data_IF_957113740393
#
_entry.id   IF_957113740393
#
_cell.length_a   1.000
_cell.length_b   1.000
_cell.length_c   1.000
_cell.angle_alpha   90.00
_cell.angle_beta   90.00
_cell.angle_gamma   90.00
#
_symmetry.space_group_name_H-M   'P 1'
#
loop_
_entity.id
_entity.type
_entity.pdbx_description
1 polymer ?
#
# COMPACT_ATOMS: atom_id res chain seq x y z
N UNK A 1 -1.57 24.65 12.53
CA UNK A 1 -2.46 24.42 11.57
C UNK A 1 -1.52 22.93 11.19
N UNK A 2 -2.61 21.62 10.87
CA UNK A 2 -2.48 20.67 10.71
C UNK A 2 -2.58 20.44 8.88
N UNK A 3 -1.54 19.63 8.39
CA UNK A 3 -1.21 19.55 7.05
C UNK A 3 -1.74 17.83 6.50
N UNK A 4 -2.05 17.99 5.63
CA UNK A 4 -2.54 16.50 5.12
C UNK A 4 -1.52 16.27 3.54
N UNK A 5 -1.22 15.17 3.58
CA UNK A 5 -0.63 15.09 2.28
C UNK A 5 -0.63 13.50 1.72
N UNK A 6 -1.09 13.61 0.42
CA UNK A 6 -0.58 12.17 -0.33
C UNK A 6 0.52 11.89 -1.33
N UNK A 7 1.12 11.16 -0.94
CA UNK A 7 2.03 10.60 -2.14
C UNK A 7 2.71 9.44 -2.49
N UNK A 8 2.93 9.25 -3.74
CA UNK A 8 3.19 8.10 -4.43
C UNK A 8 4.71 7.92 -3.73
N UNK A 9 5.00 7.08 -3.01
CA UNK A 9 5.90 6.18 -2.22
C UNK A 9 6.86 5.74 -3.02
N UNK A 10 7.80 5.85 -3.36
CA UNK A 10 9.02 5.19 -4.37
C UNK A 10 9.14 4.01 -3.92
N UNK A 11 9.63 2.83 -4.66
CA UNK A 11 9.92 1.46 -4.83
C UNK A 11 11.67 1.87 -3.94
N UNK A 12 12.27 1.26 -2.97
CA UNK A 12 13.48 1.27 -1.85
C UNK A 12 13.11 2.42 -1.20
N UNK A 13 11.90 2.92 -0.85
CA UNK A 13 12.12 4.05 -0.06
C UNK A 13 11.33 3.28 1.38
N UNK A 14 11.76 3.52 2.44
CA UNK A 14 11.01 3.95 3.97
C UNK A 14 10.26 4.70 4.27
N UNK A 15 9.17 4.13 4.69
CA UNK A 15 7.90 5.46 5.07
C UNK A 15 8.16 6.08 6.13
N UNK A 16 9.79 6.79 6.59
CA UNK A 16 9.54 7.34 7.75
C UNK A 16 10.60 8.33 7.60
N UNK A 17 10.66 9.88 8.16
CA UNK A 17 11.67 10.14 8.06
C UNK A 17 12.79 10.43 9.03
N UNK A 18 13.13 9.25 9.54
CA UNK A 18 14.54 9.28 9.89
C UNK A 18 15.12 8.47 9.19
N UNK A 19 16.18 8.43 9.39
CA UNK A 19 17.69 7.29 8.34
C UNK A 19 17.95 6.17 9.34
N UNK A 20 17.80 5.38 9.00
CA UNK A 20 18.00 3.85 9.08
C UNK A 20 19.16 2.95 8.07
N UNK A 21 20.19 2.74 8.18
CA UNK A 21 20.69 1.82 7.90
C UNK A 21 20.95 2.08 5.96
N UNK A 22 21.78 3.57 5.78
CA UNK A 22 21.69 4.41 4.47
C UNK A 22 20.43 4.07 3.40
N UNK A 23 19.59 3.24 4.01
CA UNK A 23 18.11 3.27 2.83
C UNK A 23 17.80 4.55 2.88
N UNK A 24 17.30 4.77 1.66
CA UNK A 24 16.31 6.52 1.50
C UNK A 24 15.48 6.10 1.95
N UNK A 25 14.63 7.89 2.65
CA UNK A 25 13.31 7.89 3.46
C UNK A 25 12.25 9.10 2.70
N UNK A 26 11.60 9.38 3.45
CA UNK A 26 10.80 10.39 3.26
C UNK A 26 11.81 11.79 3.08
N UNK A 27 12.76 12.19 4.05
CA UNK A 27 13.67 12.90 3.97
C UNK A 27 14.25 13.60 2.86
N UNK A 28 14.26 12.16 1.60
CA UNK A 28 15.08 12.20 0.64
C UNK A 28 13.59 12.72 -0.33
N UNK A 29 12.76 12.89 -0.05
CA UNK A 29 12.13 13.66 -1.39
C UNK A 29 11.97 15.42 -1.41
N UNK A 30 12.56 15.91 -2.23
CA UNK A 30 12.56 17.15 -2.44
C UNK A 30 10.88 18.35 -2.53
N UNK A 31 10.68 17.64 -1.17
CA UNK A 31 9.70 18.60 -0.46
C UNK A 31 9.97 19.27 0.88
N UNK A 32 9.38 20.04 1.36
CA UNK A 32 9.77 20.68 2.94
C UNK A 32 7.84 20.45 3.42
N UNK A 33 8.00 19.58 4.23
CA UNK A 33 6.85 18.74 4.97
C UNK A 33 6.55 20.07 6.06
N UNK A 34 5.67 20.40 6.31
CA UNK A 34 5.57 20.76 7.67
C UNK A 34 5.83 20.02 8.65
N UNK A 35 6.22 21.05 10.13
CA UNK A 35 6.59 20.27 11.25
C UNK A 35 5.67 19.14 11.57
N UNK A 36 6.16 17.78 12.46
CA UNK A 36 5.79 16.86 12.72
C UNK A 36 4.77 15.96 12.20
N UNK A 37 5.13 16.51 10.67
CA UNK A 37 4.28 15.31 9.71
C UNK A 37 4.96 14.11 9.73
N UNK A 38 4.14 13.15 9.82
CA UNK A 38 4.11 11.78 9.67
C UNK A 38 3.84 10.75 8.82
N UNK A 39 4.00 10.09 8.25
CA UNK A 39 3.50 8.85 7.40
C UNK A 39 2.22 8.07 8.30
N UNK A 40 1.20 7.82 7.87
CA UNK A 40 -0.02 7.10 8.31
C UNK A 40 -0.14 5.39 8.08
N UNK A 41 0.51 5.66 8.79
CA UNK A 41 0.68 3.48 8.50
C UNK A 41 1.83 3.69 7.59
N UNK A 42 1.86 2.44 7.20
CA UNK A 42 3.35 2.04 6.66
C UNK A 42 3.35 1.26 5.39
N UNK A 43 4.09 1.09 4.02
CA UNK A 43 4.38 0.35 3.47
C UNK A 43 5.78 0.11 3.54
N UNK A 44 5.96 -1.06 3.40
CA UNK A 44 7.09 -2.00 2.72
C UNK A 44 8.22 -1.30 2.35
N UNK A 45 9.24 -1.05 2.41
CA UNK A 45 10.51 -0.52 1.43
C UNK A 45 10.50 -0.94 0.19
N UNK A 46 10.05 -2.03 -0.53
CA UNK A 46 9.69 -2.57 -1.56
C UNK A 46 8.58 -2.83 -2.15
N UNK A 47 7.54 -1.47 -1.45
CA UNK A 47 6.16 -1.70 -2.01
C UNK A 47 6.17 -0.26 -2.37
N UNK A 48 5.40 0.12 -3.57
CA UNK A 48 5.16 1.18 -4.20
C UNK A 48 3.92 2.00 -3.76
N UNK A 49 3.45 3.37 -4.16
CA UNK A 49 2.18 4.10 -3.98
C UNK A 49 2.31 4.58 -3.12
N UNK A 50 0.33 4.88 -2.85
CA UNK A 50 -0.16 5.77 -2.53
C UNK A 50 0.18 5.35 -0.61
N UNK A 51 1.04 6.61 -0.16
CA UNK A 51 1.64 6.72 1.14
C UNK A 51 0.36 8.46 1.90
N UNK A 52 -0.57 8.25 2.73
CA UNK A 52 -0.63 9.59 3.33
C UNK A 52 0.16 9.80 4.70
N UNK A 53 0.07 11.28 4.87
CA UNK A 53 0.89 12.06 5.72
C UNK A 53 0.47 13.20 6.76
N UNK A 54 0.75 12.99 7.59
CA UNK A 54 0.19 14.35 8.46
C UNK A 54 0.80 14.96 9.26
N UNK A 55 0.58 15.79 10.20
CA UNK A 55 0.69 16.20 11.55
C UNK A 55 -0.46 16.36 12.85
N UNK A 56 -1.48 15.81 11.96
CA UNK A 56 -2.63 15.59 12.79
C UNK A 56 -3.08 14.02 13.49
N UNK A 57 -2.21 14.06 14.91
CA UNK A 57 -2.25 12.54 15.68
C UNK A 57 -3.66 12.34 15.77
N UNK A 58 -4.75 13.09 15.58
CA UNK A 58 -5.82 12.22 15.90
C UNK A 58 -6.49 11.23 14.58
N UNK A 59 -6.13 11.64 13.63
CA UNK A 59 -6.11 11.02 11.86
C UNK A 59 -5.56 9.78 12.53
N UNK A 60 -3.73 9.58 12.78
CA UNK A 60 -3.13 8.50 12.81
C UNK A 60 -4.16 7.55 13.63
N UNK A 61 -4.76 8.08 14.78
CA UNK A 61 -5.71 7.35 15.97
C UNK A 61 -6.48 6.74 15.48
N UNK A 62 -7.92 7.59 14.32
CA UNK A 62 -8.58 7.11 13.81
C UNK A 62 -8.63 6.23 12.64
N UNK A 63 -7.44 5.83 12.11
CA UNK A 63 -7.57 4.89 10.68
C UNK A 63 -6.65 4.27 10.85
N UNK A 64 -5.91 4.04 12.05
CA UNK A 64 -5.02 2.72 13.04
C UNK A 64 -5.80 1.94 13.93
N UNK A 65 -7.15 2.37 14.03
CA UNK A 65 -8.46 1.89 15.27
C UNK A 65 -9.11 0.48 14.04
N UNK A 66 -8.03 -0.81 14.71
CA UNK A 66 -8.86 -1.80 13.58
C UNK A 66 -10.29 -1.66 13.90
N UNK A 67 -11.00 -1.13 14.69
CA UNK A 67 -12.35 -1.33 14.82
C UNK A 67 -13.01 -0.72 13.53
N UNK A 68 -11.91 0.06 13.28
CA UNK A 68 -12.20 1.00 11.94
C UNK A 68 -11.82 0.35 10.51
N UNK A 69 -12.66 -0.36 9.86
CA UNK A 69 -11.77 -1.40 8.79
C UNK A 69 -11.57 -0.52 7.47
N UNK A 70 -11.05 0.18 7.39
CA UNK A 70 -10.67 1.05 6.09
C UNK A 70 -10.13 0.11 4.99
N UNK A 71 -10.86 0.42 3.86
CA UNK A 71 -10.43 -0.47 2.51
C UNK A 71 -9.32 0.18 2.00
N UNK A 72 -8.23 -0.71 1.80
CA UNK A 72 -6.96 -0.56 1.11
C UNK A 72 -6.86 -1.43 -0.38
N UNK A 73 -6.89 -0.45 -1.56
CA UNK A 73 -6.47 -1.22 -2.97
C UNK A 73 -5.28 -1.24 -3.40
N UNK A 74 -4.63 -2.46 -3.74
CA UNK A 74 -3.61 -2.72 -3.87
C UNK A 74 -3.53 -3.00 -5.76
N UNK A 75 -2.66 -2.94 -6.38
CA UNK A 75 -1.99 -3.47 -7.81
C UNK A 75 -0.91 -4.58 -7.54
N UNK A 76 -1.25 -6.25 -8.02
CA UNK A 76 -0.31 -6.64 -7.54
C UNK A 76 0.49 -7.44 -8.59
N UNK A 77 1.60 -7.43 -9.06
CA UNK A 77 1.80 -7.66 -10.01
C UNK A 77 2.74 -9.33 -9.16
N UNK A 78 2.13 -10.63 -9.69
CA UNK A 78 2.48 -11.77 -8.96
C UNK A 78 3.22 -12.90 -9.68
N UNK A 79 4.48 -13.60 -9.77
CA UNK A 79 5.17 -15.07 -10.56
C UNK A 79 3.93 -15.59 -11.13
N UNK A 80 3.75 -16.23 -12.29
CA UNK A 80 2.97 -17.17 -12.58
C UNK A 80 1.71 -16.66 -13.87
N UNK A 81 0.49 -17.72 -13.87
CA UNK A 81 -0.53 -17.90 -14.37
C UNK A 81 -1.75 -17.97 -13.50
N UNK A 82 -2.07 -16.91 -12.81
CA UNK A 82 -2.97 -17.36 -11.91
C UNK A 82 -4.46 -17.62 -11.85
N UNK A 83 -4.91 -19.32 -11.83
CA UNK A 83 -5.88 -19.66 -12.27
C UNK A 83 -7.15 -18.67 -10.89
N UNK A 84 -8.57 -19.42 -11.26
CA UNK A 84 -9.61 -19.02 -10.25
C UNK A 84 -9.22 -19.37 -9.16
N UNK A 85 -8.81 -20.61 -8.79
CA UNK A 85 -9.22 -21.50 -7.66
C UNK A 85 -7.88 -20.89 -6.56
N UNK A 86 -6.88 -20.14 -7.08
CA UNK A 86 -6.23 -19.59 -5.80
C UNK A 86 -6.79 -17.87 -5.88
N UNK A 87 -7.35 -17.26 -6.45
CA UNK A 87 -8.49 -16.21 -6.19
C UNK A 87 -9.08 -16.42 -4.78
N UNK A 88 -10.08 -17.36 -5.32
CA UNK A 88 -11.16 -18.09 -4.34
C UNK A 88 -10.17 -18.49 -2.92
N UNK A 89 -9.20 -18.90 -3.09
CA UNK A 89 -8.91 -19.22 -1.56
C UNK A 89 -8.05 -18.21 -1.24
N UNK A 90 -7.66 -16.77 -2.00
CA UNK A 90 -7.44 -14.94 -1.42
C UNK A 90 -8.70 -14.60 -0.24
N UNK A 91 -9.68 -14.80 -1.74
CA UNK A 91 -10.92 -13.87 -1.01
C UNK A 91 -11.46 -14.65 0.57
N UNK A 92 -11.26 -15.98 0.50
CA UNK A 92 -12.22 -16.71 1.40
C UNK A 92 -11.24 -16.38 2.51
N UNK A 93 -9.75 -15.77 2.51
CA UNK A 93 -8.70 -15.53 3.66
C UNK A 93 -7.37 -17.17 3.40
N UNK A 94 -6.50 -16.65 3.70
CA UNK A 94 -5.73 -18.05 4.08
C UNK A 94 -4.67 -17.51 5.08
N UNK A 95 -4.06 -18.60 5.69
CA UNK A 95 -3.07 -18.68 6.77
C UNK A 95 -2.07 -18.53 6.24
N UNK A 96 -1.55 -17.52 7.14
CA UNK A 96 -0.17 -16.49 6.92
C UNK A 96 0.91 -16.70 8.45
N UNK A 97 2.08 -16.75 8.43
CA UNK A 97 2.95 -17.02 9.46
C UNK A 97 3.10 -15.04 9.92
N UNK A 98 2.83 -15.18 10.85
CA UNK A 98 2.87 -13.52 11.52
C UNK A 98 3.97 -13.88 12.69
N UNK A 99 4.95 -13.40 12.57
CA UNK A 99 6.33 -13.89 13.61
C UNK A 99 6.35 -15.55 13.75
N UNK A 100 5.36 -16.06 15.02
CA UNK A 100 5.66 -17.47 15.80
C UNK A 100 4.15 -17.61 15.11
N UNK A 101 3.37 -17.41 15.31
CA UNK A 101 2.11 -17.72 14.93
C UNK A 101 1.04 -18.00 14.05
N UNK A 102 0.37 -18.51 13.09
CA UNK A 102 -0.62 -18.63 11.81
C UNK A 102 -1.64 -17.86 12.61
N UNK A 103 -1.95 -16.80 11.00
CA UNK A 103 -2.72 -16.21 11.38
C UNK A 103 -3.76 -16.32 10.40
N UNK A 104 -4.75 -16.31 10.44
CA UNK A 104 -5.80 -16.27 9.25
C UNK A 104 -6.88 -15.28 8.59
N UNK A 105 -6.38 -14.81 7.61
CA UNK A 105 -6.30 -13.02 7.02
C UNK A 105 -7.85 -13.11 7.10
N UNK A 106 -8.57 -11.87 6.73
CA UNK A 106 -10.17 -11.67 6.66
C UNK A 106 -10.19 -11.71 5.10
N UNK A 107 -11.26 -12.18 4.79
CA UNK A 107 -12.00 -12.31 3.58
C UNK A 107 -11.90 -10.71 2.57
N UNK A 108 -11.10 -10.97 1.56
CA UNK A 108 -10.98 -9.68 0.72
C UNK A 108 -11.42 -9.90 -0.70
N UNK A 109 -11.35 -9.04 -1.76
CA UNK A 109 -11.96 -9.06 -2.37
C UNK A 109 -10.17 -9.06 -3.46
N UNK A 110 -10.11 -10.26 -4.68
CA UNK A 110 -9.46 -10.49 -5.36
C UNK A 110 -9.82 -10.78 -7.33
N UNK A 111 -9.37 -10.20 -8.04
CA UNK A 111 -9.67 -10.32 -9.20
C UNK A 111 -8.00 -10.12 -9.63
N UNK A 112 -8.24 -10.67 -11.45
CA UNK A 112 -7.72 -10.63 -12.37
C UNK A 112 -7.54 -9.10 -12.83
N UNK A 113 -6.59 -8.62 -12.91
CA UNK A 113 -6.80 -7.46 -14.24
C UNK A 113 -5.57 -6.95 -15.46
N UNK A 114 -5.86 -6.24 -16.23
CA UNK A 114 -4.81 -6.00 -17.18
C UNK A 114 -3.95 -5.50 -16.91
N UNK A 115 -2.75 -5.52 -17.12
CA UNK A 115 -1.92 -4.81 -17.39
C UNK A 115 -1.75 -3.63 -16.82
N UNK A 116 -1.61 -2.25 -15.49
CA UNK A 116 -2.17 -1.16 -16.09
C UNK A 116 -1.29 -0.96 -16.72
N UNK A 117 -2.10 0.34 -17.59
CA UNK A 117 -1.09 1.42 -18.68
C UNK A 117 -0.45 2.70 -18.04
N UNK A 118 -0.52 2.86 -16.71
CA UNK A 118 0.33 4.06 -16.39
C UNK A 118 1.57 3.63 -15.53
N UNK A 119 2.14 2.53 -15.36
CA UNK A 119 2.65 2.38 -14.33
C UNK A 119 3.99 2.98 -14.70
N UNK A 120 4.45 3.66 -13.82
CA UNK A 120 5.61 4.48 -13.47
C UNK A 120 7.26 3.24 -13.83
N UNK A 121 8.10 3.55 -14.91
CA UNK A 121 9.58 2.65 -15.01
C UNK A 121 9.46 2.27 -13.28
N UNK A 122 10.21 1.51 -12.86
CA UNK A 122 11.11 1.14 -11.82
C UNK A 122 12.57 1.07 -12.10
N UNK A 123 13.19 1.51 -10.85
CA UNK A 123 14.90 1.37 -11.00
C UNK A 123 15.01 0.05 -11.31
N UNK A 124 14.46 -1.11 -10.66
CA UNK A 124 14.74 -2.53 -10.67
C UNK A 124 13.30 -3.22 -11.26
N UNK A 125 13.61 -3.14 -12.93
CA UNK A 125 12.51 -3.76 -13.53
C UNK A 125 11.83 -5.65 -12.75
N UNK A 126 10.94 -5.87 -13.08
CA UNK A 126 10.69 -7.54 -12.84
C UNK A 126 10.90 -7.95 -14.33
N UNK A 127 11.89 -8.71 -14.19
CA UNK A 127 12.53 -9.39 -15.06
C UNK A 127 10.88 -10.40 -16.35
N UNK A 128 11.94 -10.25 -17.22
CA UNK A 128 10.26 -10.55 -18.32
C UNK A 128 10.66 -12.08 -19.19
N UNK A 129 11.70 -12.92 -17.92
CA UNK A 129 11.28 -14.26 -18.64
C UNK A 129 10.68 -15.56 -18.09
N UNK A 130 9.35 -15.00 -17.66
CA UNK A 130 8.34 -15.76 -17.00
C UNK A 130 7.34 -14.56 -16.71
N UNK A 131 6.18 -15.63 -17.02
CA UNK A 131 4.96 -15.16 -17.14
C UNK A 131 4.80 -14.68 -15.69
N UNK A 132 3.75 -13.59 -15.85
CA UNK A 132 3.09 -12.49 -14.54
C UNK A 132 1.96 -12.24 -14.50
N UNK A 133 0.88 -12.44 -13.70
CA UNK A 133 -0.45 -12.37 -13.68
C UNK A 133 -0.62 -10.69 -12.83
N UNK A 134 -1.47 -9.67 -13.32
CA UNK A 134 -1.58 -8.81 -12.55
C UNK A 134 -3.09 -8.57 -11.86
N UNK A 135 -3.09 -8.53 -10.37
CA UNK A 135 -4.13 -8.89 -9.49
C UNK A 135 -4.01 -7.44 -8.80
N UNK A 136 -5.94 -7.27 -8.73
CA UNK A 136 -6.74 -6.06 -8.02
C UNK A 136 -7.14 -6.69 -6.66
N UNK A 137 -6.24 -6.78 -5.56
CA UNK A 137 -6.63 -6.93 -4.03
C UNK A 137 -7.39 -6.02 -3.25
N UNK A 138 -8.06 -6.01 -2.51
CA UNK A 138 -8.92 -5.03 -1.72
C UNK A 138 -8.89 -5.66 -0.12
N UNK A 139 -8.29 -4.98 0.84
CA UNK A 139 -8.18 -5.67 1.95
C UNK A 139 -8.97 -4.35 2.68
N UNK A 140 -9.34 -4.71 4.04
CA UNK A 140 -9.94 -4.07 5.01
C UNK A 140 -8.77 -3.93 6.57
N UNK A 141 -7.62 -4.40 6.40
CA UNK A 141 -6.86 -5.34 7.37
C UNK A 141 -5.50 -4.75 6.68
N UNK A 142 -4.00 -5.03 7.57
CA UNK A 142 -2.62 -4.27 7.30
C UNK A 142 -2.07 -5.32 8.26
N UNK A 143 -1.51 -6.22 7.96
CA UNK A 143 -0.50 -6.90 8.83
C UNK A 143 0.89 -6.71 8.35
N UNK A 144 1.83 -7.31 8.66
CA UNK A 144 3.15 -7.26 8.11
C UNK A 144 3.49 -8.57 6.86
N UNK A 145 3.76 -7.43 6.42
CA UNK A 145 4.06 -8.47 4.73
C UNK A 145 2.95 -8.84 4.32
N UNK A 146 1.59 -8.73 5.09
CA UNK A 146 -0.12 -9.46 4.39
C UNK A 146 -0.08 -9.97 3.20
N UNK A 147 -0.15 -9.35 1.92
CA UNK A 147 -0.33 -9.20 0.71
C UNK A 147 0.69 -10.54 0.13
N UNK A 148 2.08 -10.21 0.39
CA UNK A 148 3.24 -11.15 -0.07
C UNK A 148 3.02 -12.86 0.38
N UNK A 149 2.69 -12.41 2.01
CA UNK A 149 2.28 -13.63 2.57
C UNK A 149 1.37 -14.35 1.40
N UNK A 150 0.19 -13.71 1.37
CA UNK A 150 -1.08 -14.34 1.12
C UNK A 150 -0.85 -14.71 -0.36
N UNK A 151 0.07 -14.03 -1.07
CA UNK A 151 -0.21 -14.45 -2.35
C UNK A 151 0.90 -15.83 -2.66
N UNK A 152 1.88 -15.79 -1.74
CA UNK A 152 3.05 -16.97 -1.45
C UNK A 152 2.29 -17.94 -1.12
N UNK A 153 1.31 -18.09 -0.17
CA UNK A 153 0.64 -19.15 0.24
C UNK A 153 -0.22 -19.65 -0.49
N UNK A 154 -0.43 -19.03 -1.80
CA UNK A 154 -1.18 -19.68 -2.98
C UNK A 154 -0.47 -20.19 -4.27
N UNK A 155 0.60 -20.05 -3.57
CA UNK A 155 1.98 -20.08 -4.67
C UNK A 155 2.12 -19.25 -5.88
N UNK A 156 2.24 -17.97 -5.82
CA UNK A 156 2.53 -16.89 -6.69
C UNK A 156 3.20 -15.76 -6.29
N UNK A 157 4.57 -16.10 -6.02
CA UNK A 157 5.05 -14.53 -5.36
C UNK A 157 5.25 -13.60 -6.03
N UNK A 158 4.45 -12.39 -4.99
CA UNK A 158 4.64 -10.88 -5.26
C UNK A 158 6.02 -10.44 -5.86
N UNK A 159 5.70 -9.90 -6.93
CA UNK A 159 6.83 -9.16 -7.60
C UNK A 159 6.92 -7.86 -7.83
N UNK A 160 5.83 -7.32 -7.95
CA UNK A 160 5.44 -5.78 -7.56
C UNK A 160 4.38 -5.56 -6.85
N UNK A 161 4.69 -4.50 -5.89
CA UNK A 161 3.43 -4.53 -4.95
C UNK A 161 2.87 -2.64 -5.22
N UNK A 162 1.69 -2.32 -5.37
CA UNK A 162 1.47 -1.12 -5.58
C UNK A 162 0.07 -0.78 -4.62
N UNK A 163 0.36 0.08 -3.67
CA UNK A 163 -1.14 0.86 -3.12
C UNK A 163 -1.99 1.86 -4.35
N UNK A 164 -2.89 1.39 -4.29
CA UNK A 164 -3.52 2.41 -5.51
C UNK A 164 -4.96 3.04 -4.78
N UNK A 165 -4.95 2.95 -3.74
CA UNK A 165 -6.05 3.83 -2.71
C UNK A 165 -6.03 3.65 -1.49
N UNK A 166 -6.66 4.51 -0.12
CA UNK A 166 -7.17 3.87 1.28
C UNK A 166 -8.61 4.80 0.86
N UNK A 167 -9.39 3.72 1.30
CA UNK A 167 -10.84 4.44 1.12
C UNK A 167 -11.22 5.60 -0.30
N UNK A 168 -11.25 6.39 -0.46
CA UNK A 168 -11.94 7.68 -1.70
C UNK A 168 -10.49 8.18 -1.42
N UNK A 169 -9.25 7.91 -1.09
CA UNK A 169 -8.42 8.65 -1.68
C UNK A 169 -7.63 7.55 -2.41
N UNK A 170 -7.13 8.05 -3.71
CA UNK A 170 -6.57 7.25 -5.18
C UNK A 170 -5.38 8.11 -5.49
N UNK A 171 -4.68 7.18 -5.69
CA UNK A 171 -3.45 8.00 -6.70
C UNK A 171 -4.08 9.16 -7.54
N UNK A 172 -3.96 9.79 -7.82
CA UNK A 172 -3.92 11.01 -8.96
C UNK A 172 -3.05 11.01 -9.96
N UNK A 173 -1.61 10.86 -9.62
CA UNK A 173 -0.25 11.12 -10.16
C UNK A 173 0.69 9.85 -9.87
N UNK A 174 0.62 9.29 -11.04
CA UNK A 174 1.53 8.29 -11.20
C UNK A 174 3.00 8.14 -11.15
N UNK A 175 3.67 9.23 -10.83
CA UNK A 175 4.96 9.88 -10.99
C UNK A 175 5.48 9.64 -9.52
N UNK A 176 6.66 8.75 -9.32
CA UNK A 176 7.36 8.32 -8.07
C UNK A 176 7.67 9.29 -7.49
N UNK A 177 7.73 9.47 -5.92
CA UNK A 177 8.02 10.80 -5.34
C UNK A 177 7.16 12.15 -5.40
N UNK A 178 5.96 11.83 -6.40
CA UNK A 178 4.60 12.88 -6.47
C UNK A 178 4.23 13.51 -4.84
N UNK A 179 3.95 14.53 -4.52
CA UNK A 179 3.03 15.10 -3.49
C UNK A 179 2.23 16.07 -3.81
N UNK A 180 0.85 15.62 -3.30
CA UNK A 180 0.53 16.77 -3.05
C UNK A 180 -0.80 17.07 -2.04
N UNK A 181 -0.52 17.99 -1.42
CA UNK A 181 -1.76 18.62 -0.29
C UNK A 181 -2.81 18.58 -0.57
N UNK A 182 -4.04 17.77 0.48
CA UNK A 182 -5.19 18.50 0.53
C UNK A 182 -5.68 18.77 1.71
N UNK A 183 -7.12 19.64 1.22
CA UNK A 183 -7.61 20.03 2.57
C UNK A 183 -8.14 19.40 3.37
N UNK A 184 -8.35 19.80 4.83
CA UNK A 184 -8.38 18.75 5.71
C UNK A 184 -10.17 18.25 5.65
N UNK A 185 -10.94 18.76 4.87
CA UNK A 185 -12.83 18.72 5.15
C UNK A 185 -12.79 17.53 3.88
N UNK A 186 -11.91 17.76 2.67
CA UNK A 186 -11.54 16.79 1.82
C UNK A 186 -10.90 15.61 2.45
N UNK A 187 -10.20 15.52 3.02
CA UNK A 187 -9.19 14.71 3.26
C UNK A 187 -9.69 13.88 4.43
N UNK A 188 -10.43 14.56 5.51
CA UNK A 188 -11.16 13.52 6.45
C UNK A 188 -12.83 12.91 5.52
N UNK A 189 -13.46 13.64 4.67
CA UNK A 189 -14.48 12.99 4.10
C UNK A 189 -13.65 11.79 3.60
N UNK A 190 -13.40 12.05 2.14
CA UNK A 190 -12.76 10.75 1.61
C UNK A 190 -12.37 10.05 2.09
N UNK A 191 -11.56 9.52 3.47
CA UNK A 191 -11.34 8.69 4.42
C UNK A 191 -12.40 8.29 5.45
N UNK A 192 -13.31 9.12 5.14
CA UNK A 192 -15.08 8.70 6.11
C UNK A 192 -14.04 8.96 7.91
N UNK A 193 -13.71 9.56 8.07
CA UNK A 193 -13.43 9.92 9.36
C UNK A 193 -14.36 10.49 9.87
N UNK A 194 -14.60 10.43 11.04
CA UNK A 194 -15.85 10.96 11.90
C UNK A 194 -15.32 11.79 13.16
N UNK A 195 -15.42 13.28 12.79
CA UNK A 195 -14.36 13.94 13.61
C UNK A 195 -15.24 14.28 14.90
#
# INVERSE_FOLDING_TARGET
MFSYYQIYKPYKMLSQFVPINKKRTLSDLNFSFSEGTNALGRLDDNSEGLLLLTNDKKVNRLLMNPENKHQRVYWVQVHGDVQQSALDQLEKGVDIILEKSIYRTLPCEAKIIDTPQYLPPRAHPVGTHFKTTWLELKLIEGKFHQIRKMTDKVGHQTMRLIRVSIENISLNEWVPGSIQEIDADVFYDKLKLKI
#
